data_IF_487259780544
#
_entry.id   IF_487259780544
#
_cell.length_a   1.000
_cell.length_b   1.000
_cell.length_c   1.000
_cell.angle_alpha   90.00
_cell.angle_beta   90.00
_cell.angle_gamma   90.00
#
_symmetry.space_group_name_H-M   'P 1'
#
loop_
_entity.id
_entity.type
_entity.pdbx_description
1 polymer ?
#
# COMPACT_ATOMS: atom_id res chain seq x y z
N UNK A 1 -11.43 -3.98 -27.26
CA UNK A 1 -11.59 -3.35 -27.05
C UNK A 1 -11.12 -3.16 -26.61
N UNK A 2 -11.66 -3.17 -26.65
CA UNK A 2 -11.54 -2.35 -25.82
C UNK A 2 -11.63 -2.42 -25.65
N UNK A 3 -11.75 -2.45 -25.95
CA UNK A 3 -12.10 -1.65 -24.97
C UNK A 3 -12.37 -1.86 -24.62
N UNK A 4 -12.09 -1.68 -24.41
CA UNK A 4 -12.36 -1.08 -24.10
C UNK A 4 -12.20 -0.48 -23.71
N UNK A 5 -12.42 -0.56 -23.75
CA UNK A 5 -11.86 -0.09 -23.70
C UNK A 5 -11.99 0.67 -22.89
N UNK A 6 -12.03 0.37 -23.58
CA UNK A 6 -12.26 0.97 -22.93
C UNK A 6 -11.81 2.19 -22.58
N UNK A 7 -11.31 1.35 -22.76
CA UNK A 7 -11.07 2.47 -22.31
C UNK A 7 -11.10 3.02 -21.63
N UNK A 8 -11.14 2.49 -21.77
CA UNK A 8 -10.69 3.53 -21.93
C UNK A 8 -10.58 4.43 -21.05
N UNK A 9 -10.95 4.33 -20.98
CA UNK A 9 -10.30 4.74 -20.13
C UNK A 9 -9.45 4.77 -18.90
N UNK A 10 -9.16 4.38 -19.47
CA UNK A 10 -8.46 3.68 -18.44
C UNK A 10 -7.29 5.06 -17.92
N UNK A 11 -7.67 4.67 -16.74
CA UNK A 11 -6.82 5.82 -15.71
C UNK A 11 -6.14 4.80 -15.20
N UNK A 12 -4.84 5.47 -14.95
CA UNK A 12 -3.49 5.34 -14.87
C UNK A 12 -3.28 4.27 -13.40
N UNK A 13 -4.11 4.65 -12.62
CA UNK A 13 -3.85 3.53 -11.81
C UNK A 13 -4.49 1.97 -12.07
N UNK A 14 -5.26 2.24 -12.98
CA UNK A 14 -5.86 0.63 -13.14
C UNK A 14 -4.60 -0.12 -14.24
N UNK A 15 -4.30 0.87 -14.95
CA UNK A 15 -3.22 -0.10 -15.73
C UNK A 15 -2.14 -0.67 -14.86
N UNK A 16 -1.78 0.40 -13.70
CA UNK A 16 -0.42 -0.27 -12.74
C UNK A 16 -0.65 -1.02 -12.03
N UNK A 17 -1.80 -1.63 -11.85
CA UNK A 17 -2.32 -2.66 -10.75
C UNK A 17 -3.12 -3.99 -11.66
N UNK A 18 -2.43 -4.22 -12.73
CA UNK A 18 -2.67 -5.89 -13.08
C UNK A 18 -2.68 -6.69 -12.53
N UNK A 19 -3.14 -6.87 -11.44
CA UNK A 19 -3.09 -7.66 -10.38
C UNK A 19 -3.91 -9.00 -10.48
N UNK A 20 -3.13 -10.57 -10.13
CA UNK A 20 -3.61 -11.47 -10.73
C UNK A 20 -5.11 -11.78 -9.45
N UNK A 21 -5.20 -12.73 -9.85
CA UNK A 21 -6.80 -13.65 -9.20
C UNK A 21 -5.76 -13.76 -7.53
N UNK A 22 -6.99 -13.13 -6.51
CA UNK A 22 -6.42 -13.15 -5.07
C UNK A 22 -5.27 -12.31 -4.34
N UNK A 23 -4.43 -11.37 -5.43
CA UNK A 23 -3.42 -10.68 -4.85
C UNK A 23 -4.20 -8.96 -4.81
N UNK A 24 -3.81 -8.25 -3.92
CA UNK A 24 -4.44 -6.94 -4.09
C UNK A 24 -3.17 -6.11 -3.70
N UNK A 25 -3.02 -4.90 -3.23
CA UNK A 25 -2.02 -3.87 -3.43
C UNK A 25 -2.70 -3.09 -2.14
N UNK A 26 -1.59 -2.38 -1.50
CA UNK A 26 -2.11 -2.16 -0.13
C UNK A 26 -1.01 -0.58 -0.41
N UNK A 27 -1.37 0.26 -0.33
CA UNK A 27 -1.04 1.69 -0.43
C UNK A 27 -0.58 2.56 1.31
N UNK A 28 -0.16 2.51 1.79
CA UNK A 28 0.29 3.12 3.02
C UNK A 28 0.53 4.65 3.02
N UNK A 29 -0.28 5.55 3.20
CA UNK A 29 -0.43 7.04 3.30
C UNK A 29 0.12 7.61 4.69
N UNK A 30 1.40 8.78 4.37
CA UNK A 30 2.05 9.01 5.71
C UNK A 30 1.82 10.41 6.05
N UNK A 31 2.76 10.41 6.98
CA UNK A 31 2.75 12.38 7.10
C UNK A 31 4.76 12.32 6.46
N UNK A 32 5.17 13.63 6.34
CA UNK A 32 6.33 13.99 5.63
C UNK A 32 7.25 12.92 6.99
N UNK A 33 7.06 13.13 8.12
CA UNK A 33 7.64 12.84 9.18
C UNK A 33 8.27 11.34 9.07
N UNK A 34 7.56 10.51 8.16
CA UNK A 34 7.82 9.27 7.62
C UNK A 34 8.53 9.04 6.75
N UNK A 35 9.17 10.06 5.73
CA UNK A 35 9.62 10.57 4.48
C UNK A 35 11.35 9.51 4.26
N UNK A 36 11.35 8.91 3.46
CA UNK A 36 12.43 8.05 3.24
C UNK A 36 12.42 6.42 4.50
N UNK A 37 11.24 6.50 5.48
CA UNK A 37 11.42 5.45 6.49
C UNK A 37 10.75 4.40 5.25
N UNK A 38 11.59 2.99 6.44
CA UNK A 38 10.87 1.75 5.63
C UNK A 38 9.75 1.05 6.50
N UNK A 39 8.61 0.80 6.21
CA UNK A 39 7.66 0.27 6.37
C UNK A 39 7.60 -1.64 6.04
N UNK A 40 7.30 -2.20 7.04
CA UNK A 40 7.17 -3.59 6.60
C UNK A 40 5.80 -4.26 7.03
N UNK A 41 5.55 -5.46 6.28
CA UNK A 41 4.10 -5.58 6.22
C UNK A 41 4.56 -7.21 6.15
N UNK A 42 4.00 -7.77 7.02
CA UNK A 42 3.86 -9.64 7.31
C UNK A 42 2.96 -9.97 8.06
N UNK A 43 1.93 -11.45 7.04
CA UNK A 43 0.88 -11.71 7.58
C UNK A 43 0.39 -11.59 9.19
N UNK A 44 -0.79 -11.77 9.29
CA UNK A 44 -0.80 -11.73 10.90
C UNK A 44 -0.44 -12.50 11.33
N UNK A 45 -0.20 -13.70 11.00
CA UNK A 45 -0.21 -15.27 11.57
C UNK A 45 1.24 -15.56 11.59
N UNK A 46 2.40 -14.79 10.77
CA UNK A 46 3.46 -15.03 10.57
C UNK A 46 4.58 -13.48 10.86
N UNK A 47 4.79 -12.87 12.00
CA UNK A 47 5.21 -11.85 12.68
C UNK A 47 6.74 -11.65 11.73
N UNK A 48 7.57 -12.96 11.63
CA UNK A 48 8.87 -12.91 11.11
C UNK A 48 8.93 -12.79 9.22
N UNK A 49 7.66 -12.68 8.69
CA UNK A 49 7.81 -13.00 7.02
C UNK A 49 7.97 -11.86 6.75
N UNK A 50 8.22 -11.39 7.16
CA UNK A 50 8.46 -9.71 6.54
C UNK A 50 9.10 -9.24 5.04
N UNK A 51 8.56 -8.26 4.34
CA UNK A 51 8.51 -7.69 3.56
C UNK A 51 8.88 -5.97 4.16
N UNK A 52 9.48 -5.33 2.86
CA UNK A 52 9.42 -3.73 3.04
C UNK A 52 9.69 -2.76 2.05
N UNK A 53 8.70 -1.99 2.06
CA UNK A 53 8.95 -0.91 1.33
C UNK A 53 9.24 0.67 1.85
N UNK A 54 9.84 1.01 1.04
CA UNK A 54 10.28 2.62 1.42
C UNK A 54 8.95 4.02 1.44
N UNK A 55 8.62 4.60 2.15
CA UNK A 55 8.02 5.61 2.01
C UNK A 55 8.44 6.49 1.05
N UNK A 56 7.70 7.06 0.47
CA UNK A 56 8.22 8.27 -0.86
C UNK A 56 7.79 9.27 -1.16
N UNK A 57 8.10 9.87 -1.43
CA UNK A 57 7.08 11.70 -1.81
C UNK A 57 6.48 11.09 -3.17
N UNK A 58 4.86 11.52 -3.19
CA UNK A 58 4.54 10.68 -4.76
C UNK A 58 3.83 12.58 -4.75
N UNK A 59 4.40 13.38 -5.62
CA UNK A 59 3.51 14.58 -5.43
C UNK A 59 2.08 14.22 -6.03
N UNK A 60 0.81 14.88 -5.79
CA UNK A 60 -0.18 14.88 -6.29
C UNK A 60 -0.72 15.99 -6.31
N UNK A 61 -0.97 16.58 -7.50
CA UNK A 61 -1.72 17.76 -7.95
C UNK A 61 -0.63 19.11 -7.60
N UNK A 62 0.67 18.87 -7.03
CA UNK A 62 1.68 20.30 -6.97
C UNK A 62 1.82 19.83 -5.47
N UNK A 63 1.13 18.84 -4.75
CA UNK A 63 1.46 18.89 -3.14
C UNK A 63 2.18 17.63 -2.73
N UNK A 64 2.81 17.77 -1.76
CA UNK A 64 3.59 16.32 -1.30
C UNK A 64 2.75 15.57 -1.14
N UNK A 65 2.95 14.44 -1.29
CA UNK A 65 2.24 12.78 -0.69
C UNK A 65 2.90 12.01 -0.57
N UNK A 66 3.05 11.06 0.60
CA UNK A 66 4.31 10.62 1.28
C UNK A 66 3.26 9.14 1.40
N UNK A 67 3.86 8.18 0.43
CA UNK A 67 3.58 6.61 0.75
C UNK A 67 3.96 5.63 0.43
N UNK A 68 3.80 4.42 0.85
CA UNK A 68 4.45 3.29 0.78
C UNK A 68 3.92 2.62 0.02
N UNK A 69 3.85 1.91 -0.89
CA UNK A 69 3.15 0.54 -1.67
C UNK A 69 3.51 -0.21 -2.04
N UNK A 70 2.75 -1.17 -1.67
CA UNK A 70 2.86 -2.87 -1.78
C UNK A 70 2.05 -2.80 -3.40
N UNK A 71 2.74 -3.39 -3.96
CA UNK A 71 1.85 -3.51 -5.40
C UNK A 71 1.58 -4.74 -5.46
N UNK A 72 2.20 -5.85 -4.72
CA UNK A 72 1.81 -7.28 -4.97
C UNK A 72 1.61 -8.35 -3.17
N UNK A 73 0.07 -7.69 -3.34
CA UNK A 73 0.08 -8.61 -2.12
C UNK A 73 -1.06 -9.86 -2.06
N UNK A 74 -0.55 -11.02 -1.82
CA UNK A 74 -1.93 -11.82 -1.84
C UNK A 74 -2.51 -11.36 -1.25
N UNK A 75 -4.17 -11.85 -0.73
CA UNK A 75 -5.59 -11.54 -0.09
C UNK A 75 -5.07 -11.74 1.31
N UNK A 76 -5.13 -11.32 2.51
CA UNK A 76 -4.92 -11.71 3.59
C UNK A 76 -4.94 -10.55 4.64
N UNK A 77 -4.40 -11.00 5.61
CA UNK A 77 -4.51 -9.61 6.90
C UNK A 77 -3.48 -9.76 7.67
N UNK A 78 -2.90 -8.42 7.68
CA UNK A 78 -1.34 -8.17 7.39
C UNK A 78 -1.41 -7.23 9.12
N UNK A 79 0.17 -7.56 9.38
CA UNK A 79 0.48 -6.48 9.98
C UNK A 79 1.38 -5.11 9.52
N UNK A 80 1.24 -4.06 10.22
CA UNK A 80 2.56 -2.98 9.59
C UNK A 80 3.35 -2.76 10.47
N UNK A 81 4.22 -2.49 10.39
CA UNK A 81 5.57 -2.29 10.69
C UNK A 81 6.48 -1.33 10.64
N UNK A 82 6.78 -0.49 12.24
CA UNK A 82 7.79 0.96 11.65
C UNK A 82 8.85 0.56 12.67
N UNK A 83 10.19 0.67 12.51
CA UNK A 83 11.25 0.94 13.38
C UNK A 83 10.91 -0.71 14.48
N UNK A 84 10.70 -1.75 13.76
CA UNK A 84 10.63 -2.85 14.63
C UNK A 84 9.32 -3.06 15.77
N UNK A 85 8.19 -1.83 15.28
CA UNK A 85 7.21 -1.83 16.50
C UNK A 85 6.02 -2.12 15.37
N UNK A 86 4.77 -2.50 15.78
CA UNK A 86 3.57 -2.63 14.77
C UNK A 86 3.07 -1.59 14.83
N UNK A 87 2.98 -0.90 13.86
CA UNK A 87 2.14 0.50 13.34
C UNK A 87 0.83 0.17 13.01
N UNK A 88 0.36 -1.22 13.18
CA UNK A 88 -1.49 -1.09 12.49
C UNK A 88 -1.48 -2.55 12.50
N UNK A 89 -2.42 -3.38 13.61
CA UNK A 89 -2.66 -4.64 13.11
C UNK A 89 -3.76 -4.64 12.10
N UNK A 90 -4.32 -6.21 12.09
CA UNK A 90 -5.42 -6.38 11.50
C UNK A 90 -5.29 -5.86 10.13
N UNK A 91 -4.65 -5.53 9.33
CA UNK A 91 -4.94 -4.81 7.83
C UNK A 91 -5.61 -5.90 6.77
N UNK A 92 -6.60 -5.76 6.18
CA UNK A 92 -7.50 -6.50 5.42
C UNK A 92 -6.71 -6.16 4.06
N UNK A 93 -6.34 -6.93 2.99
CA UNK A 93 -6.30 -6.93 1.69
C UNK A 93 -7.15 -8.05 1.08
N UNK A 94 -8.13 -7.00 0.37
CA UNK A 94 -8.89 -8.04 -0.65
C UNK A 94 -8.17 -8.24 -1.98
N UNK A 95 -8.00 -9.21 -2.41
CA UNK A 95 -7.74 -9.62 -3.91
C UNK A 95 -8.17 -8.64 -5.16
N UNK A 96 -7.02 -8.05 -5.99
CA UNK A 96 -8.11 -7.60 -7.22
C UNK A 96 -7.87 -6.45 -6.62
N UNK A 97 -7.89 -5.58 -5.60
CA UNK A 97 -7.93 -4.38 -5.21
C UNK A 97 -6.90 -3.21 -4.57
N UNK A 98 -6.99 -2.05 -4.03
CA UNK A 98 -5.73 -1.50 -3.78
C UNK A 98 -6.77 -0.88 -2.46
N UNK A 99 -5.88 -1.50 -1.40
CA UNK A 99 -6.35 -0.97 0.13
C UNK A 99 -5.77 0.40 0.58
N UNK A 100 -6.55 1.36 0.98
CA UNK A 100 -5.52 2.63 1.14
C UNK A 100 -5.45 2.72 2.57
N UNK A 101 -4.84 2.82 3.32
CA UNK A 101 -4.15 3.23 4.88
C UNK A 101 -3.93 4.34 5.15
N UNK A 102 -4.22 4.92 5.92
CA UNK A 102 -3.52 6.17 5.84
C UNK A 102 -3.30 5.95 7.70
N UNK A 103 -1.84 6.74 8.07
CA UNK A 103 -1.15 6.67 9.38
C UNK A 103 -0.88 8.12 9.42
N UNK A 104 -1.76 8.67 10.13
CA UNK A 104 -1.47 10.26 10.85
C UNK A 104 -0.59 10.25 11.87
N UNK A 105 0.58 10.89 12.21
CA UNK A 105 1.47 11.19 12.84
C UNK A 105 0.92 11.92 14.54
N UNK A 106 0.02 11.71 14.84
CA UNK A 106 -0.11 12.25 15.79
C UNK A 106 -0.24 11.97 16.59
N UNK A 107 0.19 11.55 17.29
CA UNK A 107 0.26 11.73 18.36
C UNK A 107 1.08 11.74 18.87
N UNK A 108 1.21 12.06 18.71
CA UNK A 108 1.69 12.12 19.30
C UNK A 108 2.03 12.04 19.70
#
# INVERSE_FOLDING_TARGET
MTPHDHSTDARPEHVMLDLGPGVGALVLHTGADLHGKEIEISPSDSDDARSHKQVHDRPVGGRPHYAAVFDRVPAGEYTLWLDGAPLRRRVAVAGETVTDISIQEEHA
#
